data_IF_685891987504
#
_entry.id   IF_685891987504
#
_cell.length_a   1.000
_cell.length_b   1.000
_cell.length_c   1.000
_cell.angle_alpha   90.00
_cell.angle_beta   90.00
_cell.angle_gamma   90.00
#
_symmetry.space_group_name_H-M   'P 1'
#
loop_
_entity.id
_entity.type
_entity.pdbx_description
1 polymer ?
#
# COMPACT_ATOMS: atom_id res chain seq x y z
N UNK A 1 48.85 -67.45 -10.74
CA UNK A 1 48.33 -67.14 -8.93
C UNK A 1 46.74 -67.22 -8.66
N UNK A 2 46.78 -68.18 -8.29
CA UNK A 2 45.25 -68.62 -7.42
C UNK A 2 45.08 -67.21 -6.25
N UNK A 3 43.76 -66.87 -6.09
CA UNK A 3 43.10 -66.77 -5.05
C UNK A 3 41.69 -66.12 -4.87
N UNK A 4 40.51 -66.40 -4.94
CA UNK A 4 39.65 -66.47 -3.49
C UNK A 4 39.88 -65.40 -2.92
N UNK A 5 38.92 -64.73 -2.18
CA UNK A 5 37.40 -64.78 -2.58
C UNK A 5 36.99 -63.66 -0.82
N UNK A 6 35.08 -63.93 -0.63
CA UNK A 6 34.75 -63.74 0.47
C UNK A 6 34.53 -62.70 1.13
N UNK A 7 33.17 -62.04 0.60
CA UNK A 7 32.78 -61.62 1.69
C UNK A 7 32.08 -59.88 2.08
N UNK A 8 31.00 -59.22 2.71
CA UNK A 8 30.91 -58.09 3.07
C UNK A 8 30.76 -57.46 4.34
N UNK A 9 31.10 -56.32 4.90
CA UNK A 9 30.64 -55.62 6.35
C UNK A 9 29.75 -54.36 6.60
N UNK A 10 28.32 -55.12 6.70
CA UNK A 10 27.36 -54.12 7.48
C UNK A 10 28.17 -52.75 8.40
N UNK A 11 27.45 -52.01 8.46
CA UNK A 11 27.67 -50.99 9.86
C UNK A 11 26.25 -51.32 10.59
N UNK A 12 26.57 -51.88 11.98
CA UNK A 12 25.75 -52.12 13.45
C UNK A 12 24.94 -50.69 13.94
N UNK A 13 23.33 -50.62 13.11
CA UNK A 13 22.48 -49.58 13.84
C UNK A 13 22.54 -49.97 15.46
N UNK A 14 23.29 -48.88 16.09
CA UNK A 14 22.39 -49.12 17.46
C UNK A 14 21.07 -47.85 18.07
N UNK A 15 20.25 -49.11 17.74
CA UNK A 15 19.34 -48.17 18.47
C UNK A 15 18.77 -48.07 19.60
N UNK A 16 18.86 -46.42 20.28
CA UNK A 16 18.73 -46.36 21.38
C UNK A 16 17.28 -45.86 22.01
N UNK A 17 16.42 -47.12 22.54
CA UNK A 17 15.09 -46.99 23.44
C UNK A 17 15.11 -45.41 24.31
N UNK A 18 14.50 -44.47 24.15
CA UNK A 18 13.75 -43.49 25.05
C UNK A 18 13.07 -44.29 26.21
N UNK A 19 12.27 -44.93 27.20
CA UNK A 19 11.07 -45.06 27.58
C UNK A 19 10.52 -43.67 28.08
N UNK A 20 9.14 -43.15 27.59
CA UNK A 20 8.61 -42.12 28.23
C UNK A 20 7.60 -42.47 29.44
N UNK A 21 7.17 -42.59 30.30
CA UNK A 21 6.41 -42.28 31.03
C UNK A 21 5.23 -41.87 31.30
N UNK A 22 4.14 -41.60 31.05
CA UNK A 22 2.96 -41.44 30.93
C UNK A 22 2.17 -40.64 32.09
N UNK A 23 1.85 -39.24 32.42
CA UNK A 23 1.49 -39.01 33.36
C UNK A 23 -0.30 -39.04 33.56
N UNK A 24 -1.13 -39.52 35.00
CA UNK A 24 -2.46 -39.91 34.86
C UNK A 24 -3.23 -38.36 34.65
N UNK A 25 -4.62 -38.31 34.26
CA UNK A 25 -5.69 -37.31 33.79
C UNK A 25 -5.27 -36.62 35.55
N UNK A 26 -5.47 -34.90 35.43
CA UNK A 26 -6.07 -34.47 36.44
C UNK A 26 -7.44 -33.69 36.07
N UNK A 27 -8.32 -34.24 36.70
CA UNK A 27 -9.27 -33.14 36.80
C UNK A 27 -9.62 -31.47 36.89
N UNK A 28 -9.92 -31.24 35.90
CA UNK A 28 -10.00 -29.77 35.56
C UNK A 28 -11.37 -29.28 36.23
N UNK A 29 -11.14 -28.16 36.69
CA UNK A 29 -12.47 -27.67 37.60
C UNK A 29 -12.95 -26.46 36.62
N UNK A 30 -14.59 -26.44 36.77
CA UNK A 30 -14.94 -25.48 35.78
C UNK A 30 -15.03 -23.78 36.33
N UNK A 31 -14.48 -23.50 36.02
CA UNK A 31 -14.15 -21.83 36.69
C UNK A 31 -15.14 -20.88 35.80
N UNK A 32 -16.44 -20.46 35.99
CA UNK A 32 -16.99 -19.90 35.13
C UNK A 32 -16.53 -18.53 34.77
N UNK A 33 -15.92 -18.27 33.76
CA UNK A 33 -15.81 -16.55 33.21
C UNK A 33 -16.63 -16.01 33.03
N UNK A 34 -17.18 -15.12 33.63
CA UNK A 34 -18.25 -13.68 33.50
C UNK A 34 -17.74 -13.26 32.10
N UNK A 35 -18.15 -13.34 30.97
CA UNK A 35 -17.36 -12.13 29.99
C UNK A 35 -18.31 -11.01 30.14
N UNK A 36 -17.52 -9.95 30.62
CA UNK A 36 -17.38 -8.62 30.36
C UNK A 36 -17.64 -8.73 28.66
N UNK A 37 -18.48 -8.30 27.94
CA UNK A 37 -18.41 -7.82 26.77
C UNK A 37 -17.98 -6.23 26.48
N UNK A 38 -16.79 -6.36 26.37
CA UNK A 38 -16.44 -4.82 26.03
C UNK A 38 -16.78 -4.63 24.58
N UNK A 39 -17.62 -3.58 24.59
CA UNK A 39 -17.97 -3.36 22.97
C UNK A 39 -17.42 -2.12 22.26
N UNK A 40 -16.36 -3.00 21.79
CA UNK A 40 -15.16 -2.80 20.84
C UNK A 40 -16.08 -1.77 20.11
N UNK A 41 -15.39 -0.58 19.98
CA UNK A 41 -15.52 0.21 19.05
C UNK A 41 -15.17 0.21 17.51
N UNK A 42 -15.56 -0.23 16.87
CA UNK A 42 -15.41 -0.59 15.47
C UNK A 42 -14.21 0.38 14.92
N UNK A 43 -13.02 -0.47 14.91
CA UNK A 43 -11.90 -0.13 14.13
C UNK A 43 -12.26 -0.01 13.01
N UNK A 44 -12.36 1.35 12.80
CA UNK A 44 -12.69 1.83 10.97
C UNK A 44 -10.87 0.84 10.14
N UNK A 45 -11.33 0.15 9.89
CA UNK A 45 -10.62 -0.06 8.45
C UNK A 45 -9.77 0.32 7.45
N UNK A 46 -9.16 1.27 7.71
CA UNK A 46 -8.34 2.14 6.65
C UNK A 46 -8.32 0.92 5.37
N UNK A 47 -9.38 1.19 4.30
CA UNK A 47 -9.02 0.77 3.12
C UNK A 47 -8.31 1.36 2.48
N UNK A 48 -6.61 0.51 2.48
CA UNK A 48 -5.55 1.03 1.92
C UNK A 48 -5.61 0.67 0.32
N UNK A 49 -5.46 1.32 -0.50
CA UNK A 49 -5.72 1.25 -1.70
C UNK A 49 -4.07 0.95 -2.58
N UNK A 50 -3.87 -0.32 -2.80
CA UNK A 50 -2.59 -0.41 -3.55
C UNK A 50 -2.53 -0.30 -4.68
N UNK A 51 -1.64 0.19 -4.95
CA UNK A 51 -1.50 0.60 -6.67
C UNK A 51 -0.53 -0.41 -7.21
N UNK A 52 -1.06 -0.73 -8.90
CA UNK A 52 -0.40 -1.87 -9.93
C UNK A 52 0.94 -1.43 -10.16
N UNK A 53 1.81 -2.10 -8.85
CA UNK A 53 3.22 -0.53 -9.77
C UNK A 53 3.87 -1.62 -10.78
N UNK A 54 3.59 -3.03 -11.77
CA UNK A 54 4.00 -2.86 -13.28
C UNK A 54 3.28 -2.39 -14.00
N UNK A 55 1.73 -2.22 -14.17
CA UNK A 55 0.95 -1.09 -14.91
C UNK A 55 1.42 0.33 -14.85
N UNK A 56 2.03 0.84 -13.30
CA UNK A 56 2.49 1.98 -13.11
C UNK A 56 3.29 2.36 -13.45
N UNK A 57 4.50 1.48 -13.95
CA UNK A 57 5.63 1.83 -14.80
C UNK A 57 5.42 1.94 -16.12
N UNK A 58 4.69 0.81 -16.28
CA UNK A 58 4.71 0.71 -18.13
C UNK A 58 3.92 1.92 -18.87
N UNK A 59 2.72 1.97 -17.83
CA UNK A 59 1.98 3.60 -18.40
C UNK A 59 2.93 4.89 -18.51
N UNK A 60 3.78 4.88 -17.17
CA UNK A 60 4.66 6.01 -17.12
C UNK A 60 6.33 5.86 -18.17
N UNK A 61 6.49 4.99 -18.59
CA UNK A 61 7.50 4.86 -19.65
C UNK A 61 7.11 4.90 -21.19
N UNK A 62 5.53 4.45 -21.41
CA UNK A 62 5.07 4.62 -22.52
C UNK A 62 4.49 5.90 -22.77
N UNK A 63 4.33 6.99 -21.80
CA UNK A 63 3.68 8.01 -21.47
C UNK A 63 2.19 8.16 -21.79
N UNK A 64 1.78 6.50 -21.60
CA UNK A 64 0.31 6.90 -22.04
C UNK A 64 -0.79 7.22 -20.81
N UNK A 65 -1.19 8.48 -21.90
CA UNK A 65 -2.33 8.93 -20.64
C UNK A 65 -3.64 8.08 -20.52
N UNK A 66 -3.94 8.47 -19.13
CA UNK A 66 -4.81 8.05 -18.29
C UNK A 66 -6.56 8.78 -18.15
N UNK A 67 -7.63 8.09 -18.46
CA UNK A 67 -9.23 8.74 -18.28
C UNK A 67 -9.71 7.55 -17.71
N UNK A 68 -10.33 8.27 -17.38
CA UNK A 68 -11.61 7.58 -16.17
C UNK A 68 -13.00 8.26 -15.75
N UNK A 69 -13.89 7.88 -16.70
CA UNK A 69 -15.44 8.79 -16.22
C UNK A 69 -15.64 9.37 -15.11
N UNK A 70 -15.03 8.18 -13.95
CA UNK A 70 -15.44 8.39 -12.48
C UNK A 70 -14.84 9.62 -11.57
N UNK A 71 -13.70 9.93 -12.90
CA UNK A 71 -12.68 11.28 -12.31
C UNK A 71 -13.60 12.36 -13.06
N UNK A 72 -14.51 12.33 -14.19
CA UNK A 72 -14.63 13.31 -15.28
C UNK A 72 -13.93 13.46 -16.38
N UNK A 73 -14.65 14.34 -17.17
CA UNK A 73 -13.55 14.35 -18.52
C UNK A 73 -12.32 15.86 -18.47
N UNK A 74 -11.42 15.50 -18.84
CA UNK A 74 -10.33 15.87 -19.19
C UNK A 74 -10.24 17.16 -20.46
N UNK A 75 -11.01 18.36 -20.24
CA UNK A 75 -11.46 19.69 -21.16
C UNK A 75 -10.61 20.42 -21.25
N UNK A 76 -9.62 20.55 -22.41
CA UNK A 76 -8.67 21.57 -22.64
C UNK A 76 -8.73 22.89 -22.24
N UNK A 77 -7.71 23.33 -21.81
CA UNK A 77 -7.74 24.72 -20.66
C UNK A 77 -8.21 25.01 -19.52
N UNK A 78 -8.94 23.58 -18.89
CA UNK A 78 -9.18 23.19 -17.84
C UNK A 78 -8.20 23.41 -17.41
N UNK A 79 -8.53 23.97 -15.48
CA UNK A 79 -7.52 23.75 -14.63
C UNK A 79 -7.73 22.33 -13.35
N UNK A 80 -8.68 22.14 -13.93
CA UNK A 80 -9.34 20.64 -13.32
C UNK A 80 -8.37 19.51 -13.25
N UNK A 81 -8.12 18.81 -11.94
CA UNK A 81 -7.33 17.84 -11.96
C UNK A 81 -7.46 16.55 -12.16
N UNK A 82 -8.40 16.15 -13.25
CA UNK A 82 -9.84 15.20 -13.74
C UNK A 82 -8.25 13.80 -14.46
N UNK A 83 -7.00 14.88 -14.79
CA UNK A 83 -6.39 13.67 -15.49
C UNK A 83 -5.32 12.60 -14.02
N UNK A 84 -5.22 13.33 -13.31
CA UNK A 84 -4.27 13.22 -12.07
C UNK A 84 -5.66 12.31 -11.17
N UNK A 85 -6.43 12.33 -11.03
CA UNK A 85 -7.83 11.29 -10.77
C UNK A 85 -8.12 10.24 -10.97
N UNK A 86 -7.88 10.12 -12.52
CA UNK A 86 -7.80 9.25 -13.56
C UNK A 86 -7.23 8.25 -13.47
N UNK A 87 -5.28 8.84 -12.78
CA UNK A 87 -4.63 8.25 -12.77
C UNK A 87 -4.84 7.08 -11.69
N UNK A 88 -4.95 8.13 -10.58
CA UNK A 88 -5.23 7.46 -9.23
C UNK A 88 -6.75 6.08 -9.14
N UNK A 89 -7.84 6.06 -9.83
CA UNK A 89 -8.46 5.31 -9.84
C UNK A 89 -7.89 4.15 -10.73
N UNK A 90 -8.02 4.15 -11.91
CA UNK A 90 -7.10 3.53 -12.65
C UNK A 90 -5.95 1.90 -12.18
N UNK A 91 -5.13 3.23 -11.60
CA UNK A 91 -4.04 2.40 -10.59
C UNK A 91 -3.69 1.59 -9.73
N UNK A 92 -4.83 2.11 -8.74
CA UNK A 92 -4.98 2.11 -7.12
C UNK A 92 -6.69 1.38 -6.75
N UNK A 93 -7.16 1.01 -8.11
CA UNK A 93 -8.62 0.48 -7.86
C UNK A 93 -9.92 1.36 -6.48
N UNK A 94 -9.31 3.12 -6.51
CA UNK A 94 -9.88 3.46 -5.89
C UNK A 94 -11.14 4.26 -6.24
N UNK A 95 -12.05 4.13 -5.20
CA UNK A 95 -13.81 5.15 -5.71
C UNK A 95 -13.56 6.46 -6.44
N UNK A 96 -14.50 6.87 -6.81
CA UNK A 96 -14.31 8.41 -7.48
C UNK A 96 -13.93 9.13 -6.33
N UNK A 97 -12.87 10.27 -6.92
CA UNK A 97 -12.65 11.22 -5.74
C UNK A 97 -13.13 11.87 -4.41
N UNK A 98 -14.58 12.09 -4.91
CA UNK A 98 -15.36 12.63 -3.91
C UNK A 98 -15.51 11.50 -3.12
N UNK A 99 -15.14 10.21 -3.25
CA UNK A 99 -15.70 9.22 -1.88
C UNK A 99 -13.92 9.09 -1.11
N UNK A 100 -13.27 9.71 -1.78
CA UNK A 100 -11.59 9.44 -0.64
C UNK A 100 -11.73 10.13 0.47
N UNK A 101 -11.26 9.77 1.57
CA UNK A 101 -10.68 9.64 2.39
C UNK A 101 -9.56 10.50 3.03
N UNK A 102 -9.48 11.19 3.75
CA UNK A 102 -7.90 11.60 4.22
C UNK A 102 -7.71 10.90 4.84
N UNK A 103 -6.41 10.13 4.58
CA UNK A 103 -5.62 9.03 5.36
C UNK A 103 -4.59 10.11 6.44
N UNK A 104 -3.49 9.40 6.61
CA UNK A 104 -2.23 9.88 7.10
C UNK A 104 -1.15 11.04 6.44
N UNK A 105 -0.89 12.53 7.03
CA UNK A 105 -0.34 13.22 6.22
C UNK A 105 1.15 12.57 5.68
N UNK A 106 1.19 12.57 4.24
CA UNK A 106 2.35 11.97 3.44
C UNK A 106 4.09 12.57 4.36
N UNK A 107 3.89 13.78 4.45
CA UNK A 107 5.26 14.50 5.47
C UNK A 107 5.47 13.95 6.68
N UNK A 108 4.62 13.21 7.71
CA UNK A 108 4.52 13.08 8.46
C UNK A 108 5.09 11.66 9.10
N UNK A 109 5.00 10.74 8.26
CA UNK A 109 5.14 9.31 7.61
C UNK A 109 5.89 8.90 6.35
N UNK A 110 7.08 9.97 5.88
CA UNK A 110 6.77 9.68 4.71
C UNK A 110 8.05 8.27 4.57
N UNK A 111 8.86 7.79 5.29
CA UNK A 111 9.84 6.85 5.33
C UNK A 111 9.05 5.51 5.32
N UNK A 112 8.08 5.40 5.88
CA UNK A 112 7.10 4.55 5.97
C UNK A 112 6.07 3.83 5.22
N UNK A 113 5.70 5.46 4.30
CA UNK A 113 4.70 4.97 3.21
C UNK A 113 5.11 4.14 2.05
N UNK A 114 4.63 3.10 1.64
CA UNK A 114 4.99 2.17 0.77
C UNK A 114 5.09 2.83 -0.54
N UNK A 115 5.69 2.39 -0.88
CA UNK A 115 6.44 2.98 -2.78
C UNK A 115 4.82 2.60 -3.46
N UNK A 116 4.55 3.28 -4.38
CA UNK A 116 2.91 3.51 -5.37
C UNK A 116 1.89 3.85 -4.82
N UNK A 117 2.08 4.27 -3.03
CA UNK A 117 0.68 4.45 -2.41
C UNK A 117 -0.10 5.32 -3.30
N UNK A 118 -1.32 5.63 -3.24
CA UNK A 118 -2.37 7.07 -3.76
C UNK A 118 -2.30 7.88 -2.65
N UNK A 119 -2.01 9.08 -3.25
CA UNK A 119 -1.95 10.65 -2.60
C UNK A 119 -2.68 11.88 -2.99
N UNK A 120 -3.23 12.35 -2.36
CA UNK A 120 -3.56 13.75 -2.78
C UNK A 120 -3.80 14.80 -2.26
N UNK A 121 -4.17 16.07 -2.10
CA UNK A 121 -4.41 17.17 -1.50
C UNK A 121 -5.69 16.59 -0.87
N UNK A 122 -6.09 16.97 0.48
CA UNK A 122 -7.33 17.16 1.06
C UNK A 122 -7.33 18.80 1.89
N UNK A 123 -8.40 19.12 1.77
CA UNK A 123 -8.54 20.47 2.36
C UNK A 123 -9.74 20.22 3.45
N UNK A 124 -9.80 20.03 4.78
CA UNK A 124 -10.74 20.17 5.81
C UNK A 124 -11.33 18.96 5.93
N UNK A 125 -10.28 17.77 5.37
CA UNK A 125 -10.76 16.43 5.79
C UNK A 125 -11.41 15.76 4.28
N UNK A 126 -11.68 16.87 3.19
CA UNK A 126 -12.14 16.34 1.90
C UNK A 126 -11.24 16.71 0.61
N UNK A 127 -11.14 15.74 -0.42
CA UNK A 127 -10.80 16.02 -1.62
C UNK A 127 -11.73 17.24 -2.50
N UNK A 128 -11.17 18.07 -3.00
CA UNK A 128 -11.48 18.81 -3.93
C UNK A 128 -11.08 18.65 -5.07
N UNK A 129 -11.99 18.26 -5.90
CA UNK A 129 -11.63 18.12 -7.80
C UNK A 129 -11.25 19.59 -8.10
N UNK A 130 -12.06 20.65 -7.62
CA UNK A 130 -11.50 22.26 -8.13
C UNK A 130 -10.35 22.84 -7.09
N UNK A 131 -9.10 22.49 -7.63
CA UNK A 131 -7.85 22.60 -6.92
C UNK A 131 -7.46 21.75 -5.90
N UNK A 132 -7.66 20.88 -6.33
CA UNK A 132 -6.99 19.50 -5.49
C UNK A 132 -5.70 18.94 -6.60
N UNK A 133 -5.04 18.21 -6.48
CA UNK A 133 -3.88 17.51 -7.17
C UNK A 133 -3.88 16.07 -6.57
N UNK A 134 -3.85 14.93 -7.20
CA UNK A 134 -3.91 13.84 -6.72
C UNK A 134 -2.86 13.05 -7.63
N UNK A 135 -1.79 11.51 -6.92
CA UNK A 135 -1.28 11.09 -7.64
C UNK A 135 -0.49 9.93 -7.09
N UNK A 136 0.75 9.38 -7.29
CA UNK A 136 0.96 8.14 -7.06
C UNK A 136 2.39 8.46 -6.56
N UNK A 137 2.77 8.22 -4.81
CA UNK A 137 4.00 8.42 -4.44
C UNK A 137 4.72 7.79 -4.91
N UNK A 138 5.99 7.92 -4.93
CA UNK A 138 7.15 7.46 -5.33
C UNK A 138 8.44 7.34 -4.58
N UNK A 139 8.07 8.04 -3.72
CA UNK A 139 9.49 7.89 -2.50
C UNK A 139 9.63 9.74 -1.70
N UNK A 140 10.58 9.63 -0.77
CA UNK A 140 10.74 11.20 -0.15
C UNK A 140 11.86 12.08 -0.42
N UNK A 141 11.62 12.38 -0.39
CA UNK A 141 12.89 14.13 -0.46
C UNK A 141 13.08 14.66 1.58
N UNK A 142 13.91 15.69 1.61
CA UNK A 142 14.14 15.99 2.54
C UNK A 142 13.62 17.17 3.05
N UNK A 143 12.91 17.74 1.95
CA UNK A 143 11.50 19.19 2.14
C UNK A 143 10.51 18.77 1.71
N UNK A 144 10.16 17.35 1.18
CA UNK A 144 9.11 16.78 0.30
C UNK A 144 8.71 15.45 0.05
N UNK A 145 8.25 15.21 -0.94
CA UNK A 145 7.86 13.89 -1.53
C UNK A 145 8.14 14.10 -3.34
N UNK A 146 8.23 12.86 -4.20
CA UNK A 146 8.07 12.52 -5.35
C UNK A 146 6.46 11.55 -5.66
N UNK A 147 5.91 12.09 -6.41
CA UNK A 147 4.56 11.49 -6.89
C UNK A 147 4.92 11.25 -8.35
N UNK A 148 4.05 10.39 -9.40
CA UNK A 148 3.90 10.57 -10.44
C UNK A 148 2.22 10.96 -10.41
N UNK A 149 2.55 11.99 -11.74
CA UNK A 149 1.01 12.74 -11.89
C UNK A 149 0.94 12.98 -13.45
N UNK A 150 0.12 13.16 -13.57
CA UNK A 150 -1.11 13.67 -15.21
C UNK A 150 -1.49 14.51 -15.14
N UNK A 151 -1.02 15.19 -15.88
CA UNK A 151 -2.29 16.55 -16.34
C UNK A 151 -2.87 16.26 -17.91
N UNK A 152 -4.27 17.30 -17.51
CA UNK A 152 -5.06 17.16 -19.21
C UNK A 152 -3.91 16.92 -20.53
N UNK A 153 -3.39 18.09 -20.28
CA UNK A 153 -2.55 18.41 -21.54
C UNK A 153 -1.44 18.00 -21.53
N UNK A 154 -0.83 17.33 -20.11
CA UNK A 154 0.43 16.97 -20.48
C UNK A 154 0.73 14.98 -20.02
N UNK A 155 1.89 14.59 -20.74
CA UNK A 155 2.06 13.03 -20.49
C UNK A 155 2.38 12.68 -18.80
N UNK A 156 2.16 12.00 -18.51
CA UNK A 156 2.46 11.07 -16.97
C UNK A 156 3.80 11.40 -16.84
N UNK A 157 4.42 12.16 -15.46
CA UNK A 157 5.45 12.62 -15.27
C UNK A 157 5.63 12.10 -13.76
N UNK A 158 7.27 12.18 -13.22
CA UNK A 158 7.08 12.41 -11.87
C UNK A 158 7.46 13.45 -11.35
N UNK A 159 6.67 14.01 -10.83
CA UNK A 159 6.79 15.41 -10.23
C UNK A 159 7.68 15.49 -8.78
N UNK A 160 8.16 17.11 -7.96
CA UNK A 160 8.95 17.01 -6.73
C UNK A 160 7.55 17.85 -6.33
N UNK A 161 7.40 17.57 -4.67
CA UNK A 161 6.36 18.11 -3.85
C UNK A 161 7.38 18.80 -2.79
N UNK A 162 7.84 19.94 -3.30
CA UNK A 162 8.44 20.52 -1.81
C UNK A 162 7.92 22.33 -2.08
N UNK A 163 8.45 22.36 -0.45
CA UNK A 163 8.01 23.36 0.05
C UNK A 163 8.69 24.62 -0.46
N UNK A 164 7.90 25.58 -0.66
CA UNK A 164 7.99 26.93 -1.59
C UNK A 164 7.42 27.33 -2.68
N UNK A 165 6.66 26.01 -3.31
CA UNK A 165 5.83 26.14 -4.21
C UNK A 165 4.74 26.70 -4.26
N UNK A 166 4.06 26.65 -5.26
CA UNK A 166 2.34 26.84 -4.83
C UNK A 166 1.73 26.30 -3.98
N UNK A 167 0.68 26.11 -3.53
CA UNK A 167 -0.30 25.42 -2.70
C UNK A 167 -0.29 24.05 -3.06
N UNK A 168 -0.18 24.10 -4.52
CA UNK A 168 -0.62 22.46 -4.84
C UNK A 168 0.78 21.61 -4.79
N UNK A 169 2.15 22.78 -4.17
CA UNK A 169 3.48 21.99 -4.75
C UNK A 169 3.70 21.90 -2.72
N UNK A 170 2.55 22.64 -2.06
CA UNK A 170 2.87 22.57 -0.63
C UNK A 170 2.78 20.95 -0.11
N UNK A 171 3.85 20.17 0.50
CA UNK A 171 4.05 18.74 0.49
C UNK A 171 3.00 18.55 1.97
N UNK A 172 2.89 19.73 2.66
CA UNK A 172 1.74 19.37 4.01
C UNK A 172 0.11 19.63 3.71
N UNK A 173 0.25 19.80 1.93
CA UNK A 173 -1.61 19.53 1.91
C UNK A 173 -1.69 17.97 1.55
N UNK A 174 -0.58 16.75 1.55
CA UNK A 174 -0.78 15.76 1.40
C UNK A 174 -0.99 14.60 2.28
N UNK A 175 -2.46 13.86 1.87
CA UNK A 175 -2.34 12.49 3.16
C UNK A 175 -2.61 11.40 1.71
N UNK A 176 -2.41 9.99 2.17
CA UNK A 176 -2.76 9.21 1.75
C UNK A 176 -4.18 9.05 1.56
N UNK A 177 -4.86 8.64 0.21
CA UNK A 177 -6.11 7.97 -0.13
C UNK A 177 -6.49 7.14 0.79
N UNK A 178 -7.47 6.72 1.51
CA UNK A 178 -8.36 5.88 1.53
C UNK A 178 -10.02 5.64 1.32
#
# INVERSE_FOLDING_TARGET
MTSIGAHPLNPVSTKHTTNTATPAPTKATLTTLVNSIMMETPSQVMVTYECTKALTIGILAYGLKQANTEAGDCQPGSKDHVASEALVINMCNTLEPHNWKEGQHVMSVCDSVPLYTPVATFFDGKYSSQGGLAGIFVGCLENGFKMIVQECDRNITVIHITTGGHFLMDPRSYSIVN
#
